data_IF_511262773881
#
_entry.id   IF_511262773881
#
_cell.length_a   1.000
_cell.length_b   1.000
_cell.length_c   1.000
_cell.angle_alpha   90.00
_cell.angle_beta   90.00
_cell.angle_gamma   90.00
#
_symmetry.space_group_name_H-M   'P 1'
#
loop_
_entity.id
_entity.type
_entity.pdbx_description
1 polymer ?
#
# COMPACT_ATOMS: atom_id res chain seq x y z
N UNK A 1 16.65 -0.10 0.13
CA UNK A 1 15.27 -0.04 0.24
C UNK A 1 15.32 -1.09 1.31
N UNK A 2 14.45 -1.09 2.99
CA UNK A 2 14.57 -1.86 3.66
C UNK A 2 13.31 -2.88 3.26
N UNK A 3 13.52 -4.25 3.72
CA UNK A 3 11.84 -5.01 3.17
C UNK A 3 10.86 -4.84 3.92
N UNK A 4 10.78 -4.11 5.20
CA UNK A 4 9.83 -3.32 5.59
C UNK A 4 9.79 -2.30 6.19
N UNK A 5 8.98 -1.53 5.46
CA UNK A 5 8.73 -0.02 6.36
C UNK A 5 7.93 -0.05 7.24
N UNK A 6 8.28 0.75 8.40
CA UNK A 6 7.49 0.96 9.54
C UNK A 6 7.16 2.56 10.17
N UNK A 7 6.52 2.90 10.51
CA UNK A 7 6.23 4.03 11.01
C UNK A 7 4.99 4.38 11.51
N UNK A 8 4.89 5.12 13.21
CA UNK A 8 4.04 5.72 13.77
C UNK A 8 3.29 7.15 13.64
N UNK A 9 2.02 7.12 13.40
CA UNK A 9 1.01 7.74 13.22
C UNK A 9 0.08 8.20 14.48
N UNK A 10 -0.09 9.74 14.63
CA UNK A 10 -1.04 9.91 15.49
C UNK A 10 -2.41 10.28 14.56
N UNK A 11 -3.70 9.73 15.71
CA UNK A 11 -5.00 9.87 14.97
C UNK A 11 -5.43 11.18 15.41
N UNK A 12 -5.14 11.94 14.80
CA UNK A 12 -5.48 13.29 15.00
C UNK A 12 -7.17 14.03 14.54
N UNK A 13 -7.51 15.00 14.53
CA UNK A 13 -8.87 15.32 15.01
C UNK A 13 -9.31 15.32 13.15
N UNK A 14 -8.58 15.38 12.25
CA UNK A 14 -8.54 15.39 10.76
C UNK A 14 -8.71 14.24 10.28
N UNK A 15 -8.06 13.17 11.28
CA UNK A 15 -8.06 11.65 10.95
C UNK A 15 -9.76 10.66 11.28
N UNK A 16 -10.84 11.72 12.35
CA UNK A 16 -11.75 10.84 12.90
C UNK A 16 -12.89 12.07 12.33
N UNK A 17 -14.25 10.70 12.41
CA UNK A 17 -15.26 10.78 12.39
C UNK A 17 -16.01 11.67 13.45
N UNK A 18 -17.43 11.94 13.52
CA UNK A 18 -18.19 12.57 14.64
C UNK A 18 -17.97 12.12 15.42
N UNK A 19 -17.88 10.34 15.69
CA UNK A 19 -17.64 9.68 17.29
C UNK A 19 -16.43 9.62 17.23
N UNK A 20 -15.52 10.11 16.57
CA UNK A 20 -13.85 10.16 17.14
C UNK A 20 -13.36 8.94 17.10
N UNK A 21 -13.75 8.32 16.08
CA UNK A 21 -13.12 6.52 15.44
C UNK A 21 -12.63 7.16 14.04
N UNK A 22 -11.37 6.70 13.86
CA UNK A 22 -10.58 7.14 12.19
C UNK A 22 -11.84 6.28 11.09
N UNK A 23 -11.52 7.33 10.01
CA UNK A 23 -11.93 7.21 9.13
C UNK A 23 -11.78 6.36 8.20
N UNK A 24 -12.47 5.41 7.56
CA UNK A 24 -11.67 4.33 6.30
C UNK A 24 -10.86 5.16 5.66
N UNK A 25 -11.76 6.22 4.57
CA UNK A 25 -10.87 6.86 4.12
C UNK A 25 -9.33 7.14 4.55
N UNK A 26 -9.06 7.87 6.07
CA UNK A 26 -7.89 7.39 6.36
C UNK A 26 -7.05 6.88 6.72
N UNK A 27 -7.33 5.65 6.79
CA UNK A 27 -6.67 4.46 6.48
C UNK A 27 -5.97 4.12 5.51
N UNK A 28 -6.85 4.61 4.21
CA UNK A 28 -5.83 4.19 2.89
C UNK A 28 -5.01 5.45 2.67
N UNK A 29 -5.41 7.09 3.49
CA UNK A 29 -4.50 7.94 3.13
C UNK A 29 -3.83 7.11 3.87
N UNK A 30 -3.45 6.72 4.82
CA UNK A 30 -1.89 6.16 5.65
C UNK A 30 -1.38 5.17 4.67
N UNK A 31 -2.25 4.55 4.22
CA UNK A 31 -1.18 3.09 3.34
C UNK A 31 -0.80 3.76 2.30
N UNK A 32 -1.26 4.51 1.85
CA UNK A 32 -0.41 5.46 0.34
C UNK A 32 0.96 6.32 1.04
N UNK A 33 0.66 7.15 1.94
CA UNK A 33 1.76 7.79 2.46
C UNK A 33 2.90 6.96 2.90
N UNK A 34 2.38 6.41 3.80
CA UNK A 34 4.31 5.12 4.19
C UNK A 34 4.21 4.06 2.93
N UNK A 35 3.67 4.24 1.65
CA UNK A 35 3.63 3.25 0.80
C UNK A 35 4.75 4.32 -0.36
N UNK A 36 4.24 5.44 -0.36
CA UNK A 36 5.50 6.73 -0.81
C UNK A 36 6.77 6.54 -0.22
N UNK A 37 6.53 6.73 1.57
CA UNK A 37 7.73 6.67 1.89
C UNK A 37 8.88 5.68 1.72
N UNK A 38 8.49 5.06 1.79
CA UNK A 38 8.94 3.44 1.48
C UNK A 38 9.49 3.15 0.24
N UNK A 39 9.36 4.16 -0.78
CA UNK A 39 9.44 4.32 -2.14
C UNK A 39 10.42 4.99 -2.31
N UNK A 40 10.37 6.27 -1.85
CA UNK A 40 10.86 7.51 -2.24
C UNK A 40 12.41 6.99 -3.06
N UNK A 41 13.23 6.23 -2.35
CA UNK A 41 14.25 6.26 -2.92
C UNK A 41 14.06 5.53 -4.52
N UNK A 42 12.97 5.03 -4.57
CA UNK A 42 13.32 5.24 -6.21
C UNK A 42 12.79 6.33 -7.19
N UNK A 43 12.06 7.77 -6.33
CA UNK A 43 11.31 8.68 -6.98
C UNK A 43 12.32 9.36 -8.43
N UNK A 44 13.61 9.62 -8.11
CA UNK A 44 14.49 9.56 -9.39
C UNK A 44 14.26 8.89 -9.77
N UNK A 45 14.44 7.71 -10.33
CA UNK A 45 14.56 6.49 -10.97
C UNK A 45 13.05 6.53 -11.99
N UNK A 46 12.26 6.72 -11.22
CA UNK A 46 10.75 7.18 -12.13
C UNK A 46 10.64 8.09 -13.01
N UNK A 47 11.30 8.99 -12.53
CA UNK A 47 11.20 10.67 -13.20
C UNK A 47 11.96 10.77 -13.83
N UNK A 48 13.58 10.47 -14.10
CA UNK A 48 13.90 9.70 -15.24
C UNK A 48 13.72 8.81 -16.44
N UNK A 49 12.60 7.47 -16.05
CA UNK A 49 11.73 6.53 -16.79
C UNK A 49 10.68 7.81 -17.68
N UNK A 50 10.44 8.67 -16.56
CA UNK A 50 8.79 9.08 -16.97
C UNK A 50 7.75 8.11 -16.84
N UNK A 51 8.24 7.61 -15.88
CA UNK A 51 7.18 6.93 -14.77
C UNK A 51 6.57 7.63 -13.91
N UNK A 52 5.22 7.25 -13.19
CA UNK A 52 4.64 7.11 -12.14
C UNK A 52 3.88 5.90 -11.39
N UNK A 53 3.48 5.91 -10.29
CA UNK A 53 2.75 4.93 -9.49
C UNK A 53 1.38 5.53 -9.38
N UNK A 54 0.56 4.61 -9.96
CA UNK A 54 -0.82 4.38 -9.76
C UNK A 54 -1.74 3.16 -9.15
N UNK A 55 -2.09 3.14 -7.47
CA UNK A 55 -2.89 2.14 -6.99
C UNK A 55 -4.05 1.70 -8.00
N UNK A 56 -4.15 0.53 -8.23
CA UNK A 56 -5.47 0.36 -9.07
C UNK A 56 -6.18 -0.56 -8.58
N UNK A 57 -6.30 -1.35 -7.04
CA UNK A 57 -6.60 -2.13 -6.69
C UNK A 57 -6.24 -2.64 -5.02
N UNK A 58 -7.24 -2.53 -4.15
CA UNK A 58 -6.97 -2.13 -2.99
C UNK A 58 -8.35 -3.36 -1.98
N UNK A 59 -7.84 -4.13 -0.84
CA UNK A 59 -8.37 -4.93 -0.18
C UNK A 59 -8.41 -4.39 1.09
N UNK A 60 -8.92 -4.45 1.87
CA UNK A 60 -8.84 -3.94 3.24
C UNK A 60 -9.69 -4.76 4.18
N UNK A 61 -9.20 -5.47 5.10
CA UNK A 61 -9.82 -6.09 6.11
C UNK A 61 -9.60 -5.17 7.26
N UNK A 62 -11.06 -5.16 7.99
CA UNK A 62 -10.64 -3.90 9.22
C UNK A 62 -11.58 -4.50 10.63
N UNK A 63 -10.67 -4.98 11.61
CA UNK A 63 -10.85 -5.27 12.57
C UNK A 63 -11.53 -4.04 13.74
N UNK A 64 -10.45 -3.49 13.54
CA UNK A 64 -11.31 -2.33 14.75
C UNK A 64 -10.58 -0.66 13.72
N UNK A 65 -11.45 0.32 14.12
CA UNK A 65 -10.79 1.55 13.87
C UNK A 65 -10.44 2.34 15.09
N UNK A 66 -9.37 2.57 15.16
CA UNK A 66 -8.24 3.58 16.36
C UNK A 66 -9.27 4.53 16.32
N UNK A 67 -9.19 4.90 17.55
CA UNK A 67 -9.91 6.26 17.98
C UNK A 67 -8.58 7.82 18.39
N UNK A 68 -9.47 8.52 18.29
CA UNK A 68 -8.60 10.13 18.50
C UNK A 68 -7.47 10.08 19.63
N UNK A 69 -6.79 10.36 19.48
CA UNK A 69 -5.70 10.12 20.94
C UNK A 69 -5.27 8.69 20.57
N UNK A 70 -5.42 7.64 20.13
CA UNK A 70 -4.33 6.95 20.06
C UNK A 70 -3.23 7.25 18.97
N UNK A 71 -2.08 6.51 18.96
CA UNK A 71 -0.75 6.74 17.52
C UNK A 71 -0.68 4.87 17.64
N UNK A 72 -1.15 5.00 16.06
CA UNK A 72 -1.18 3.60 15.21
C UNK A 72 0.38 3.79 14.65
N UNK A 73 0.60 2.21 14.58
CA UNK A 73 1.74 1.84 14.69
C UNK A 73 1.65 1.00 13.01
N UNK A 74 2.54 1.36 12.19
CA UNK A 74 2.20 1.02 10.69
C UNK A 74 3.26 0.25 10.02
N UNK A 75 2.93 -0.79 9.65
CA UNK A 75 4.35 -1.90 8.72
C UNK A 75 3.71 -1.89 7.13
N UNK A 76 4.57 -1.74 6.76
CA UNK A 76 4.52 -2.11 5.44
C UNK A 76 5.32 -3.00 4.28
N UNK A 77 5.06 -3.30 3.62
CA UNK A 77 6.13 -3.96 3.08
C UNK A 77 6.04 -4.70 1.41
N UNK A 78 6.56 -4.25 0.42
CA UNK A 78 6.54 -4.47 -0.98
C UNK A 78 6.66 -6.32 -1.67
N UNK A 79 5.61 -7.07 -2.27
CA UNK A 79 5.67 -8.04 -2.07
C UNK A 79 6.53 -8.82 -3.90
N UNK A 80 6.47 -9.61 -4.08
CA UNK A 80 6.90 -10.37 -5.25
C UNK A 80 6.07 -9.76 -6.15
N UNK A 81 6.38 -9.17 -7.47
CA UNK A 81 5.87 -8.52 -8.45
C UNK A 81 5.14 -9.29 -9.37
N UNK A 82 3.86 -9.20 -9.30
CA UNK A 82 3.03 -10.02 -10.72
C UNK A 82 3.50 -9.18 -11.59
N UNK A 83 2.59 -10.03 -13.37
CA UNK A 83 3.22 -9.69 -14.58
C UNK A 83 2.48 -8.03 -14.71
N UNK A 84 1.66 -7.57 -13.82
CA UNK A 84 1.53 -6.11 -14.61
C UNK A 84 1.49 -5.08 -13.33
N UNK A 85 1.92 -5.49 -12.21
CA UNK A 85 2.17 -4.79 -11.17
C UNK A 85 2.73 -5.15 -9.59
N UNK A 86 3.24 -3.85 -8.70
CA UNK A 86 3.64 -4.87 -7.54
C UNK A 86 2.92 -4.50 -6.60
N UNK A 87 2.44 -5.51 -5.73
CA UNK A 87 1.62 -5.45 -4.64
C UNK A 87 2.25 -5.47 -3.53
N UNK A 88 1.61 -4.32 -2.16
CA UNK A 88 1.84 -4.09 -1.57
C UNK A 88 1.21 -4.49 -0.21
N UNK A 89 1.75 -4.96 1.11
CA UNK A 89 1.00 -5.48 2.07
C UNK A 89 0.81 -4.09 3.11
N UNK A 90 0.28 -4.22 4.00
CA UNK A 90 0.18 -2.91 4.60
C UNK A 90 -0.61 -3.89 6.40
N UNK A 91 -0.07 -3.07 7.45
CA UNK A 91 -0.50 -4.01 8.47
C UNK A 91 -0.62 -2.76 9.49
N UNK A 92 -1.89 -2.27 10.37
CA UNK A 92 -1.84 -1.29 11.49
C UNK A 92 -2.40 -1.68 12.50
N UNK A 93 -1.48 -1.24 13.42
CA UNK A 93 -1.85 -1.95 14.81
C UNK A 93 -1.94 -0.59 15.68
N UNK A 94 -2.82 -0.72 16.72
CA UNK A 94 -3.51 0.07 17.85
C UNK A 94 -2.31 0.10 19.06
N UNK A 95 -2.69 1.23 19.72
CA UNK A 95 -1.75 1.58 20.67
C UNK A 95 -1.38 0.56 21.54
N UNK A 96 -2.22 -0.68 21.38
CA UNK A 96 -1.52 -1.24 22.72
C UNK A 96 -1.14 -2.32 22.20
N UNK A 97 -0.65 -2.64 20.36
CA UNK A 97 -0.22 -3.39 19.83
C UNK A 97 -0.71 -4.55 19.00
N UNK A 98 -2.26 -4.42 19.19
CA UNK A 98 -3.09 -4.92 18.39
C UNK A 98 -3.69 -4.90 16.91
N UNK A 99 -3.62 -5.63 16.51
CA UNK A 99 -4.00 -5.47 14.74
C UNK A 99 -5.57 -4.90 14.69
N UNK A 100 -5.26 -4.13 14.12
CA UNK A 100 -6.46 -3.19 13.57
C UNK A 100 -6.97 -3.47 12.40
N UNK A 101 -6.33 -3.28 11.39
CA UNK A 101 -6.65 -3.45 9.63
C UNK A 101 -5.40 -4.19 9.24
N UNK A 102 -5.83 -4.37 7.98
CA UNK A 102 -4.63 -5.15 6.93
C UNK A 102 -5.56 -5.08 5.81
N UNK A 103 -3.88 -4.68 5.11
CA UNK A 103 -4.85 -4.43 3.72
C UNK A 103 -3.55 -5.14 2.95
N UNK A 104 -4.09 -5.00 1.42
CA UNK A 104 -3.43 -5.40 0.34
C UNK A 104 -3.19 -4.20 -0.95
N UNK A 105 -2.74 -3.78 -1.31
CA UNK A 105 -2.82 -2.92 -2.89
C UNK A 105 -2.28 -3.63 -4.10
N UNK A 106 -2.39 -3.07 -5.18
CA UNK A 106 -1.72 -3.48 -6.40
C UNK A 106 -1.46 -2.22 -6.57
N UNK A 107 0.00 -2.05 -6.97
CA UNK A 107 0.24 -0.63 -7.08
C UNK A 107 0.84 -1.06 -9.10
N UNK A 108 0.74 -0.18 -9.97
CA UNK A 108 1.20 -0.18 -11.34
C UNK A 108 1.88 0.86 -11.72
N UNK A 109 2.78 0.68 -12.73
CA UNK A 109 3.72 1.82 -12.96
C UNK A 109 3.00 2.17 -14.20
N UNK A 110 2.73 3.72 -14.39
CA UNK A 110 2.26 4.11 -15.59
C UNK A 110 3.43 5.09 -16.40
N UNK A 111 3.09 5.00 -17.35
CA UNK A 111 3.81 6.25 -18.66
C UNK A 111 3.15 7.56 -18.88
N UNK A 112 4.05 8.27 -18.43
CA UNK A 112 3.55 9.57 -18.33
C UNK A 112 3.18 10.42 -19.71
N UNK A 113 3.52 9.54 -20.79
CA UNK A 113 2.98 10.52 -22.19
C UNK A 113 2.09 9.72 -22.73
N UNK A 114 2.54 8.19 -22.41
CA UNK A 114 1.16 7.56 -23.20
C UNK A 114 -0.16 7.43 -22.20
N UNK A 115 0.00 7.01 -21.06
CA UNK A 115 -1.35 7.15 -19.72
C UNK A 115 -1.06 5.76 -19.90
N UNK A 116 -0.30 4.15 -20.22
CA UNK A 116 -0.32 3.22 -20.22
C UNK A 116 0.04 2.86 -19.25
N UNK A 117 -0.04 1.72 -18.82
CA UNK A 117 0.21 0.93 -17.54
C UNK A 117 1.49 0.23 -18.60
N UNK A 118 2.76 -0.14 -17.66
CA UNK A 118 3.72 -0.81 -18.24
C UNK A 118 4.40 -1.45 -17.07
N UNK A 119 3.89 -2.88 -17.66
CA UNK A 119 4.98 -4.13 -16.88
C UNK A 119 5.95 -3.80 -15.85
N UNK A 120 5.90 -4.55 -14.98
CA UNK A 120 7.21 -4.76 -14.15
C UNK A 120 8.59 -5.08 -14.94
N UNK A 121 8.44 -6.10 -16.30
CA UNK A 121 9.34 -6.87 -16.95
C UNK A 121 10.10 -5.43 -17.99
N UNK A 122 9.06 -4.55 -18.28
CA UNK A 122 9.32 -3.60 -19.15
C UNK A 122 9.82 -2.35 -18.91
N UNK A 123 9.40 -2.16 -17.42
CA UNK A 123 9.76 -0.68 -16.90
C UNK A 123 11.06 -0.81 -16.50
N UNK A 124 11.89 -1.94 -15.89
CA UNK A 124 13.07 -2.07 -15.35
C UNK A 124 13.03 -1.83 -14.04
N UNK A 125 11.86 -1.53 -13.63
CA UNK A 125 12.13 -0.92 -12.11
C UNK A 125 11.63 -2.40 -10.98
N UNK A 126 12.87 -2.39 -10.42
CA UNK A 126 13.14 -3.77 -9.07
C UNK A 126 12.63 -3.08 -7.61
N UNK A 127 11.44 -3.65 -7.38
CA UNK A 127 11.31 -3.50 -5.92
C UNK A 127 11.19 -4.79 -5.66
N UNK A 128 12.38 -4.88 -4.30
CA UNK A 128 12.82 -6.13 -4.04
C UNK A 128 11.57 -6.64 -2.83
N UNK A 129 10.59 -7.74 -3.23
CA UNK A 129 9.69 -8.29 -2.66
C UNK A 129 9.93 -8.95 -1.56
N UNK A 130 9.03 -9.20 -0.66
CA UNK A 130 9.06 -10.17 0.66
C UNK A 130 7.70 -10.54 1.14
N UNK A 131 7.91 -12.19 1.52
CA UNK A 131 6.63 -12.56 1.85
C UNK A 131 6.79 -13.19 3.53
N UNK A 132 5.33 -12.49 4.12
CA UNK A 132 5.57 -12.90 5.31
C UNK A 132 4.87 -14.19 5.89
N UNK A 133 3.58 -14.32 4.47
CA UNK A 133 2.45 -15.32 4.91
C UNK A 133 1.49 -15.53 5.87
N UNK A 134 1.19 -13.81 6.09
CA UNK A 134 0.32 -13.37 6.41
C UNK A 134 -0.73 -12.66 6.11
N UNK A 135 0.38 -12.01 4.43
CA UNK A 135 -0.91 -11.35 3.70
C UNK A 135 -2.13 -11.65 2.93
N UNK A 136 -2.70 -10.77 3.07
CA UNK A 136 -3.88 -10.99 2.33
C UNK A 136 -3.83 -11.55 0.85
N UNK A 137 -4.80 -12.27 0.24
CA UNK A 137 -5.00 -12.40 -1.19
C UNK A 137 -5.06 -11.44 -1.93
N UNK A 138 -4.80 -11.15 -3.37
CA UNK A 138 -5.21 -10.17 -4.26
C UNK A 138 -6.75 -9.87 -4.74
N UNK A 139 -7.07 -8.98 -4.63
CA UNK A 139 -8.73 -9.35 -5.00
C UNK A 139 -9.08 -9.91 -6.05
N UNK A 140 -10.04 -10.86 -5.97
CA UNK A 140 -10.42 -11.77 -7.36
C UNK A 140 -10.37 -11.11 -8.43
N UNK A 141 -10.55 -10.27 -8.49
CA UNK A 141 -10.63 -9.76 -10.15
C UNK A 141 -9.93 -9.53 -11.14
N UNK A 142 -8.31 -10.03 -9.97
CA UNK A 142 -7.30 -9.91 -10.76
C UNK A 142 -7.18 -11.02 -11.22
N UNK A 143 -7.51 -12.14 -10.88
CA UNK A 143 -7.53 -13.79 -11.61
C UNK A 143 -7.75 -13.63 -13.21
N UNK A 144 -7.17 -13.76 -13.62
CA UNK A 144 -8.00 -13.48 -15.16
C UNK A 144 -8.98 -15.05 -15.46
N UNK A 145 -9.61 -15.07 -15.74
CA UNK A 145 -9.89 -16.06 -15.81
C UNK A 145 -9.67 -16.26 -16.82
N UNK A 146 -8.82 -16.47 -16.51
CA UNK A 146 -9.01 -16.59 -17.93
C UNK A 146 -9.17 -17.60 -18.85
N UNK A 147 -9.19 -17.41 -18.15
CA UNK A 147 -9.49 -17.75 -18.36
C UNK A 147 -9.94 -18.10 -19.06
N UNK A 148 -10.14 -17.99 -18.76
CA UNK A 148 -10.61 -18.67 -19.21
C UNK A 148 -11.14 -18.66 -20.14
#
# INVERSE_FOLDING_TARGET
MEPIFQQDFPVQELCVDRYGRLKPSTLLYFAQEIAGRHCDELADTLESHRLFWAVTRHRVQINRLPELGETVHIETWPMPNTHVGYPRSIVIYDQAGNECSRSISLWVLMDQDTRSSVSPDKSGIIVPGTLRGTELALPGGLVPRAME
#
